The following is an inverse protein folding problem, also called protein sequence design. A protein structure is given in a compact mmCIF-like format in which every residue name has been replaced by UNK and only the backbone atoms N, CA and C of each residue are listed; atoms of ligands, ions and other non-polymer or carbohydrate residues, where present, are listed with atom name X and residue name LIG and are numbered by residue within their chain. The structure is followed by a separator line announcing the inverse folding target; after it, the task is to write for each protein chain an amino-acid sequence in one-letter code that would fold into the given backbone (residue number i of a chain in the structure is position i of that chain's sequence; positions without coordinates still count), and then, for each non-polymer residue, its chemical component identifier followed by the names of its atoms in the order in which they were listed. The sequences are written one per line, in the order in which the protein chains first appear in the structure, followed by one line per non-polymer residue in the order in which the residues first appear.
data_IF_780931582337
#
_entry.id   IF_780931582337
#
_cell.length_a   1.000
_cell.length_b   1.000
_cell.length_c   1.000
_cell.angle_alpha   90.00
_cell.angle_beta   90.00
_cell.angle_gamma   90.00
#
_symmetry.space_group_name_H-M   'P 1'
#
loop_
_entity.id
_entity.type
_entity.pdbx_description
1 polymer ?
#
# COMPACT_ATOMS: atom_id res chain seq x y z
N UNK A 1 18.79 6.04 11.92
CA UNK A 1 19.49 4.88 11.37
C UNK A 1 18.99 5.31 9.96
N UNK A 2 19.48 5.00 8.72
CA UNK A 2 19.92 5.53 7.06
C UNK A 2 18.39 4.89 6.93
N UNK A 3 17.28 5.64 6.82
CA UNK A 3 15.94 4.94 6.11
C UNK A 3 16.08 4.82 4.83
N UNK A 4 16.87 5.21 4.18
CA UNK A 4 17.47 6.08 2.61
C UNK A 4 17.27 4.24 1.83
N UNK A 5 18.28 3.30 2.89
CA UNK A 5 18.49 1.83 2.64
C UNK A 5 17.66 1.08 2.29
N UNK A 6 16.65 1.56 3.49
CA UNK A 6 15.61 0.41 3.03
C UNK A 6 14.24 0.98 2.45
N UNK A 7 14.50 1.95 2.10
CA UNK A 7 13.21 2.47 0.61
C UNK A 7 13.77 1.76 -0.70
N UNK A 8 15.32 2.29 -0.66
CA UNK A 8 15.78 1.82 -2.11
C UNK A 8 15.53 0.53 -2.27
N UNK A 9 15.83 -0.30 -1.21
CA UNK A 9 15.48 -1.93 -1.24
C UNK A 9 14.58 -2.63 -1.36
N UNK A 10 13.33 -1.81 -0.84
CA UNK A 10 12.16 -2.11 -1.21
C UNK A 10 11.62 -1.54 -2.53
N UNK A 11 11.63 -0.48 -2.66
CA UNK A 11 11.63 0.04 -4.57
C UNK A 11 12.20 -0.86 -5.40
N UNK A 12 13.81 -1.64 -5.15
CA UNK A 12 14.26 -2.30 -6.34
C UNK A 12 13.60 -3.74 -5.99
N UNK A 13 13.29 -3.89 -4.94
CA UNK A 13 12.56 -5.40 -4.91
C UNK A 13 10.93 -5.29 -5.71
N UNK A 14 10.51 -4.11 -5.56
CA UNK A 14 8.64 -3.97 -6.47
C UNK A 14 9.09 -3.62 -7.72
N UNK A 15 10.41 -3.38 -8.11
CA UNK A 15 10.67 -3.16 -9.66
C UNK A 15 10.93 -4.88 -10.18
N UNK A 16 11.60 -5.46 -9.61
CA UNK A 16 12.31 -6.24 -10.03
C UNK A 16 12.25 -7.63 -9.97
N UNK A 17 11.35 -7.76 -8.58
CA UNK A 17 10.30 -9.45 -8.42
C UNK A 17 9.08 -9.45 -8.33
N UNK A 18 8.51 -8.14 -8.57
CA UNK A 18 7.03 -7.71 -8.37
C UNK A 18 6.56 -6.66 -9.95
N UNK A 19 7.28 -6.45 -10.64
CA UNK A 19 7.00 -5.92 -12.09
C UNK A 19 6.57 -4.47 -11.70
N UNK A 20 6.72 -3.75 -10.77
CA UNK A 20 5.73 -2.34 -10.42
C UNK A 20 6.37 -1.70 -11.28
N UNK A 21 5.79 -0.62 -11.90
CA UNK A 21 6.16 0.77 -12.51
C UNK A 21 5.83 1.60 -12.49
N UNK A 22 6.05 2.97 -12.44
CA UNK A 22 6.17 4.17 -12.18
C UNK A 22 6.34 4.52 -10.47
N UNK A 23 7.61 3.86 -9.64
CA UNK A 23 8.55 3.79 -8.71
C UNK A 23 8.89 5.36 -8.34
N UNK A 24 8.52 5.76 -7.20
CA UNK A 24 9.27 7.11 -6.77
C UNK A 24 9.18 6.92 -5.38
N UNK A 25 10.41 6.98 -4.52
CA UNK A 25 10.65 7.77 -3.30
C UNK A 25 10.24 9.14 -2.88
N UNK A 26 9.11 9.12 -1.90
CA UNK A 26 8.60 10.21 -1.64
C UNK A 26 9.02 10.88 -0.21
N UNK A 27 9.59 11.63 0.33
CA UNK A 27 10.33 11.69 1.39
C UNK A 27 9.13 12.59 2.62
N UNK A 28 9.06 12.42 3.43
CA UNK A 28 7.66 12.49 4.48
C UNK A 28 8.64 13.66 5.68
N UNK A 29 9.14 14.88 5.57
CA UNK A 29 9.95 14.87 6.58
C UNK A 29 10.05 15.59 7.52
N UNK A 30 8.42 16.39 7.92
CA UNK A 30 8.21 15.96 9.40
C UNK A 30 8.15 14.28 10.05
N UNK A 31 8.01 13.19 9.26
CA UNK A 31 7.95 11.74 10.23
C UNK A 31 9.27 11.44 9.98
N UNK A 32 10.41 11.86 9.26
CA UNK A 32 11.78 11.68 8.55
C UNK A 32 11.52 10.14 8.07
N UNK A 33 10.71 10.01 7.56
CA UNK A 33 10.22 8.68 6.79
C UNK A 33 9.92 8.50 5.19
N UNK A 34 10.72 7.70 4.96
CA UNK A 34 10.86 7.85 3.16
C UNK A 34 9.39 6.58 2.75
N UNK A 35 8.60 6.90 1.47
CA UNK A 35 7.32 6.05 1.24
C UNK A 35 7.85 5.84 0.00
N UNK A 36 7.20 4.90 -0.56
CA UNK A 36 7.67 4.23 -1.95
C UNK A 36 5.89 4.11 -2.79
N UNK A 37 5.75 5.16 -4.04
CA UNK A 37 5.08 5.28 -4.44
C UNK A 37 4.87 4.63 -5.66
N UNK A 38 3.98 3.93 -6.02
CA UNK A 38 4.05 2.87 -7.82
C UNK A 38 3.04 2.73 -8.33
N UNK A 39 2.81 2.04 -9.48
CA UNK A 39 1.51 1.21 -10.02
C UNK A 39 2.09 -0.31 -10.25
N UNK A 40 1.25 -1.37 -9.63
CA UNK A 40 1.22 -2.61 -9.72
C UNK A 40 0.64 -2.85 -11.01
N UNK A 41 1.92 -4.26 -11.50
CA UNK A 41 1.10 -4.98 -12.74
C UNK A 41 -0.48 -5.20 -12.59
N UNK A 42 -1.33 -5.32 -11.63
CA UNK A 42 -2.64 -5.64 -11.42
C UNK A 42 -3.12 -4.71 -10.19
N UNK A 43 -4.40 -4.88 -10.49
CA UNK A 43 -5.15 -4.67 -8.29
C UNK A 43 -4.80 -5.46 -8.04
N UNK A 44 -4.05 -4.60 -7.00
CA UNK A 44 -3.81 -5.57 -5.68
C UNK A 44 -4.49 -6.15 -4.35
N UNK A 45 -5.85 -4.97 -4.39
CA UNK A 45 -7.11 -4.84 -3.29
C UNK A 45 -8.23 -4.78 -3.86
N UNK A 46 -9.14 -5.54 -4.03
CA UNK A 46 -10.59 -5.15 -4.20
C UNK A 46 -11.28 -5.63 -3.09
N UNK A 47 -12.32 -4.18 -2.37
CA UNK A 47 -12.85 -4.14 -1.06
C UNK A 47 -13.95 -5.68 -1.15
N UNK A 48 -14.34 -5.94 -0.01
CA UNK A 48 -14.93 -6.83 0.15
C UNK A 48 -17.27 -6.38 -0.66
N UNK A 49 -16.82 -5.08 -0.22
CA UNK A 49 -18.20 -4.09 -0.15
C UNK A 49 -18.16 -3.53 -2.23
N UNK A 50 -16.95 -3.53 -2.92
CA UNK A 50 -17.25 -3.72 -3.87
C UNK A 50 -17.41 -5.02 -4.87
N UNK A 51 -16.68 -6.12 -4.15
CA UNK A 51 -16.83 -7.44 -4.21
C UNK A 51 -18.01 -7.88 -4.67
N UNK A 52 -18.84 -7.52 -3.61
CA UNK A 52 -20.28 -7.52 -3.57
C UNK A 52 -21.22 -7.09 -4.77
N UNK A 53 -21.14 -5.76 -4.92
CA UNK A 53 -21.71 -4.81 -5.99
C UNK A 53 -21.06 -5.25 -6.94
N UNK A 54 -19.95 -5.95 -7.89
CA UNK A 54 -19.16 -6.54 -8.63
C UNK A 54 -20.56 -7.45 -9.01
N UNK A 55 -20.65 -8.90 -8.20
CA UNK A 55 -21.26 -9.76 -8.00
C UNK A 55 -22.94 -9.69 -8.26
N UNK A 56 -23.32 -8.54 -7.83
CA UNK A 56 -24.84 -8.10 -8.14
C UNK A 56 -24.65 -7.58 -9.97
N UNK A 57 -23.81 -6.79 -9.83
CA UNK A 57 -23.96 -6.52 -11.39
C UNK A 57 -23.41 -7.24 -12.84
N UNK A 58 -22.99 -8.79 -12.25
CA UNK A 58 -22.28 -9.55 -13.33
C UNK A 58 -24.06 -10.08 -13.22
N UNK A 59 -24.49 -10.25 -12.58
CA UNK A 59 -26.27 -11.48 -12.50
C UNK A 59 -27.17 -10.24 -12.65
N UNK A 60 -26.86 -8.91 -13.27
CA UNK A 60 -27.52 -8.12 -14.06
C UNK A 60 -27.40 -7.79 -15.42
N UNK A 61 -25.69 -8.69 -15.92
CA UNK A 61 -25.53 -8.35 -17.16
C UNK A 61 -24.80 -7.17 -17.61
N UNK A 62 -24.42 -6.39 -16.73
CA UNK A 62 -24.14 -5.51 -16.61
C UNK A 62 -22.07 -5.45 -16.38
N UNK A 63 -21.33 -4.71 -17.21
CA UNK A 63 -20.08 -4.82 -17.49
C UNK A 63 -18.99 -4.74 -16.40
N UNK A 64 -18.31 -6.25 -16.20
CA UNK A 64 -17.07 -6.60 -15.30
C UNK A 64 -16.48 -5.16 -14.86
N UNK A 65 -16.36 -5.23 -13.40
CA UNK A 65 -15.30 -3.84 -12.75
C UNK A 65 -14.49 -3.65 -13.70
N UNK A 66 -14.22 -2.76 -13.87
CA UNK A 66 -13.14 -2.41 -13.85
C UNK A 66 -11.73 -2.67 -12.92
N UNK A 67 -10.91 -3.68 -13.36
CA UNK A 67 -10.18 -3.74 -12.48
C UNK A 67 -8.27 -2.93 -13.10
N UNK A 68 -8.48 -2.27 -13.30
CA UNK A 68 -7.72 -1.17 -13.99
C UNK A 68 -6.71 -0.93 -12.03
N UNK A 69 -5.29 -1.33 -12.63
CA UNK A 69 -4.32 -1.44 -11.55
C UNK A 69 -4.38 0.17 -11.34
N UNK A 70 -4.19 0.49 -9.68
CA UNK A 70 -4.03 1.63 -9.33
C UNK A 70 -3.00 2.49 -8.63
N UNK A 71 -2.46 3.18 -8.66
CA UNK A 71 -1.35 3.84 -7.81
C UNK A 71 -1.63 3.51 -5.92
N UNK A 72 -0.27 2.66 -5.63
CA UNK A 72 -0.13 2.33 -4.49
C UNK A 72 1.21 3.05 -3.46
N UNK A 73 0.77 3.42 -2.24
CA UNK A 73 1.37 3.70 -1.10
C UNK A 73 2.12 2.76 -0.45
N UNK A 74 3.53 2.56 -0.84
CA UNK A 74 4.15 1.77 0.29
C UNK A 74 5.26 2.46 1.39
N UNK A 75 4.75 1.85 2.29
CA UNK A 75 5.99 2.28 3.79
C UNK A 75 6.90 1.43 4.38
N UNK A 76 7.91 1.29 3.58
CA UNK A 76 8.87 0.72 3.51
C UNK A 76 9.35 0.59 5.43
N UNK A 77 9.88 -0.66 5.94
CA UNK A 77 10.17 -0.67 7.91
C UNK A 77 10.82 -1.50 7.82
N UNK A 78 11.92 -2.15 8.55
CA UNK A 78 12.78 -2.34 9.23
C UNK A 78 12.11 -3.71 10.09
N UNK A 79 12.29 -4.60 10.47
CA UNK A 79 11.51 -5.26 11.38
C UNK A 79 12.20 -4.87 12.90
N UNK A 80 13.30 -4.51 13.03
CA UNK A 80 13.82 -3.86 14.18
C UNK A 80 13.45 -2.13 14.44
N UNK A 81 12.80 -1.89 13.37
CA UNK A 81 11.82 0.12 13.94
C UNK A 81 10.99 -0.93 14.98
N UNK A 82 10.89 0.26 16.05
CA UNK A 82 10.16 0.54 17.20
C UNK A 82 8.87 1.55 16.15
N UNK A 83 7.57 1.03 16.08
CA UNK A 83 6.46 1.84 15.66
C UNK A 83 5.51 2.31 17.10
N UNK A 84 5.22 3.38 16.84
CA UNK A 84 4.36 3.43 17.74
C UNK A 84 3.09 3.77 16.76
N UNK A 85 2.12 3.76 17.73
CA UNK A 85 0.57 3.77 16.90
C UNK A 85 0.53 5.46 16.04
N UNK A 86 0.74 6.39 17.26
CA UNK A 86 1.36 7.89 17.08
C UNK A 86 1.94 8.08 15.63
N UNK A 87 2.98 8.13 15.45
CA UNK A 87 4.08 7.40 14.61
C UNK A 87 3.42 6.91 13.08
N UNK A 88 2.53 5.80 13.43
CA UNK A 88 1.95 5.05 12.11
C UNK A 88 0.92 6.31 11.80
N UNK A 89 -0.20 6.57 12.75
CA UNK A 89 -1.50 6.82 12.05
C UNK A 89 -0.75 8.82 11.55
N UNK A 90 0.24 9.41 12.11
CA UNK A 90 0.66 10.41 11.41
C UNK A 90 1.37 10.09 10.17
N UNK A 91 1.59 9.09 9.49
CA UNK A 91 2.13 8.24 8.06
C UNK A 91 0.87 8.85 7.06
N UNK A 92 -0.33 8.36 7.68
CA UNK A 92 -2.08 8.18 6.78
C UNK A 92 -2.37 10.04 6.95
N UNK A 93 -1.80 10.46 8.05
CA UNK A 93 -2.18 12.13 8.20
C UNK A 93 -1.46 12.73 7.18
N UNK A 94 -0.02 12.60 6.77
CA UNK A 94 0.67 13.09 5.96
C UNK A 94 0.12 13.00 4.04
N UNK A 95 -0.27 11.36 3.99
CA UNK A 95 -0.53 10.96 2.88
C UNK A 95 -1.83 11.17 2.60
N UNK A 96 -2.65 12.02 3.39
CA UNK A 96 -3.88 11.91 3.07
C UNK A 96 -4.17 13.23 1.89
N UNK A 97 -3.03 14.03 1.97
CA UNK A 97 -3.59 15.24 0.86
C UNK A 97 -3.38 14.89 -0.56
N UNK A 98 -2.09 13.67 -0.93
CA UNK A 98 -2.31 13.05 -1.56
C UNK A 98 -2.93 11.96 -2.59
N UNK A 99 -4.09 11.37 -1.58
CA UNK A 99 -4.94 10.50 -1.61
C UNK A 99 -6.47 11.16 -2.79
N UNK A 100 -6.77 10.19 -3.65
CA UNK A 100 -7.42 10.63 -4.34
C UNK A 100 -8.79 10.27 -3.53
N UNK A 101 -10.00 11.00 -3.77
CA UNK A 101 -11.11 10.92 -2.89
C UNK A 101 -11.84 9.52 -3.30
N UNK A 102 -11.08 8.40 -3.65
CA UNK A 102 -11.96 7.19 -4.39
C UNK A 102 -10.76 6.01 -3.72
N UNK A 103 -9.44 6.69 -3.04
CA UNK A 103 -8.52 5.91 -2.10
C UNK A 103 -9.22 5.48 -1.04
N UNK A 104 -9.54 4.50 -0.72
CA UNK A 104 -9.55 3.64 0.55
C UNK A 104 -8.54 3.80 1.34
N UNK A 105 -8.25 4.20 2.66
CA UNK A 105 -7.38 4.94 3.34
C UNK A 105 -6.36 3.60 3.86
N UNK A 106 -5.67 3.17 3.06
CA UNK A 106 -4.79 2.01 3.14
C UNK A 106 -3.32 2.49 2.42
N UNK A 107 -2.38 1.47 3.45
CA UNK A 107 -1.02 1.75 2.82
C UNK A 107 -0.93 0.14 2.61
N UNK A 108 0.36 -0.03 2.09
CA UNK A 108 1.23 -1.18 2.07
C UNK A 108 2.11 -1.54 2.97
N UNK A 109 2.23 -1.95 3.89
CA UNK A 109 3.45 -2.27 4.65
C UNK A 109 4.43 -2.81 4.39
N UNK A 110 5.30 -3.07 3.83
CA UNK A 110 6.78 -3.11 3.65
C UNK A 110 7.91 -3.75 4.34
N UNK A 111 8.00 -5.03 5.10
CA UNK A 111 8.95 -5.05 6.25
C UNK A 111 10.00 -5.94 5.47
N UNK A 112 11.09 -4.98 5.73
CA UNK A 112 12.69 -6.04 5.14
C UNK A 112 13.31 -6.80 6.16
N UNK A 113 13.54 -7.72 6.00
CA UNK A 113 14.04 -8.87 7.32
C UNK A 113 16.29 -8.78 6.37
N UNK A 114 16.61 -9.11 8.03
CA UNK A 114 17.92 -9.43 7.97
C UNK A 114 18.59 -10.10 6.81
N UNK A 115 17.38 -11.34 6.38
CA UNK A 115 17.90 -12.33 5.33
C UNK A 115 17.24 -11.63 3.66
N UNK A 116 17.27 -10.61 3.93
CA UNK A 116 16.93 -10.04 2.60
C UNK A 116 15.04 -10.20 2.34
N UNK A 117 14.57 -10.88 3.12
CA UNK A 117 13.07 -11.00 2.45
C UNK A 117 12.68 -9.85 3.12
N UNK A 118 11.55 -9.38 1.75
CA UNK A 118 11.00 -8.53 2.19
C UNK A 118 9.20 -9.14 2.20
N UNK A 119 8.09 -8.32 3.35
CA UNK A 119 6.88 -8.78 3.42
C UNK A 119 6.26 -7.53 3.14
N UNK A 120 4.93 -8.37 2.69
CA UNK A 120 4.06 -7.43 1.85
C UNK A 120 2.77 -6.79 2.90
N UNK A 121 2.02 -6.00 3.72
CA UNK A 121 1.21 -6.40 4.30
C UNK A 121 -0.12 -5.18 3.87
N UNK A 122 -1.38 -5.43 3.97
CA UNK A 122 -2.10 -4.02 3.82
C UNK A 122 -2.64 -3.67 5.32
N UNK A 123 -2.29 -1.91 5.02
CA UNK A 123 -2.84 -1.55 6.43
C UNK A 123 -3.88 -0.43 6.30
N UNK A 124 -5.01 -0.50 7.16
CA UNK A 124 -5.97 0.00 6.74
C UNK A 124 -6.25 1.71 7.86
N UNK A 125 -6.47 2.59 8.03
CA UNK A 125 -7.02 3.30 8.52
C UNK A 125 -8.58 3.07 9.10
N UNK A 126 -8.62 2.53 10.22
CA UNK A 126 -9.90 2.54 10.83
C UNK A 126 -10.49 1.09 10.63
N UNK A 127 -11.45 0.84 10.95
CA UNK A 127 -11.81 -0.61 11.39
C UNK A 127 -12.77 -1.15 9.51
N UNK A 128 -12.05 -1.97 9.19
CA UNK A 128 -12.38 -2.64 8.11
C UNK A 128 -13.30 -4.01 8.18
N UNK A 129 -14.30 -3.97 7.82
CA UNK A 129 -15.44 -5.50 8.31
C UNK A 129 -14.01 -6.34 7.87
N UNK A 130 -13.70 -7.61 9.02
CA UNK A 130 -13.21 -8.95 8.48
C UNK A 130 -13.54 -10.11 7.13
N UNK A 131 -13.27 -10.18 6.53
CA UNK A 131 -13.37 -11.30 5.55
C UNK A 131 -14.17 -12.43 5.77
N UNK A 132 -15.40 -12.80 6.17
CA UNK A 132 -16.18 -13.99 6.02
C UNK A 132 -15.58 -14.70 4.98
N UNK A 133 -14.59 -15.45 5.28
CA UNK A 133 -14.82 -17.02 4.89
C UNK A 133 -15.33 -17.95 4.53
#
# INVERSE_FOLDING_TARGET
MNNGHVALTVLSNLQDQHDWTQLEIIRLPELKTDVVKGLPPRLLYLHPDDQIAALAQDTAGIQKPDNDPVVEWVLPVQLADTWSLSKLASVFDALRTNWTHDQRKRIILATLHNDSTVVYYFVHEGMVKPRQN
#
